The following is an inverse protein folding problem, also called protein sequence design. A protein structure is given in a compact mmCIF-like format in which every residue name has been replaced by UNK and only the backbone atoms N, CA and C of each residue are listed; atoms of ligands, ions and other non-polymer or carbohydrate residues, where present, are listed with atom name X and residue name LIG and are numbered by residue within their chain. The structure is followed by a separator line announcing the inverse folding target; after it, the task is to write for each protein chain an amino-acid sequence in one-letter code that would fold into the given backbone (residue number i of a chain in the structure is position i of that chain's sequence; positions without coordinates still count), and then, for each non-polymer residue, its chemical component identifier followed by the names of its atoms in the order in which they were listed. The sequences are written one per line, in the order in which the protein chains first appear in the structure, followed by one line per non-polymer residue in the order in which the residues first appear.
data_IF_609957425897
#
_entry.id   IF_609957425897
#
_cell.length_a   1.000
_cell.length_b   1.000
_cell.length_c   1.000
_cell.angle_alpha   90.00
_cell.angle_beta   90.00
_cell.angle_gamma   90.00
#
_symmetry.space_group_name_H-M   'P 1'
#
loop_
_entity.id
_entity.type
_entity.pdbx_description
1 polymer ?
#
# COMPACT_ATOMS: atom_id res chain seq x y z
N UNK A 1 -28.30 47.25 18.56
CA UNK A 1 -27.73 46.70 17.31
C UNK A 1 -26.33 46.24 17.86
N UNK A 2 -25.39 46.24 18.90
CA UNK A 2 -24.35 45.71 19.42
C UNK A 2 -24.36 44.11 19.88
N UNK A 3 -25.29 44.31 20.24
CA UNK A 3 -26.07 42.84 21.05
C UNK A 3 -26.41 41.70 20.20
N UNK A 4 -27.05 42.08 18.85
CA UNK A 4 -27.51 41.02 17.76
C UNK A 4 -26.04 40.90 16.78
N UNK A 5 -25.05 41.46 16.61
CA UNK A 5 -23.90 41.06 16.54
C UNK A 5 -22.62 40.41 17.11
N UNK A 6 -23.04 40.72 18.70
CA UNK A 6 -21.97 39.80 19.49
C UNK A 6 -22.92 38.31 19.25
N UNK A 7 -23.95 38.64 19.62
CA UNK A 7 -24.42 37.11 19.18
C UNK A 7 -23.98 36.50 18.09
N UNK A 8 -24.09 36.60 16.85
CA UNK A 8 -23.74 36.36 15.75
C UNK A 8 -22.54 35.92 15.87
N UNK A 9 -21.21 36.85 16.55
CA UNK A 9 -20.18 36.15 16.16
C UNK A 9 -20.33 34.50 17.35
N UNK A 10 -20.66 34.78 18.64
CA UNK A 10 -20.75 33.56 19.69
C UNK A 10 -21.05 32.59 18.38
N UNK A 11 -22.52 32.37 17.87
CA UNK A 11 -22.90 31.37 17.00
C UNK A 11 -22.12 30.43 16.12
N UNK A 12 -20.91 31.79 15.35
CA UNK A 12 -20.28 31.47 14.65
C UNK A 12 -18.32 30.40 15.39
N UNK A 13 -18.45 31.11 16.33
CA UNK A 13 -17.41 29.94 17.21
C UNK A 13 -17.71 28.68 17.58
N UNK A 14 -19.50 28.89 17.72
CA UNK A 14 -20.10 27.74 17.92
C UNK A 14 -19.84 26.82 17.28
N UNK A 15 -19.67 27.10 15.64
CA UNK A 15 -19.57 26.25 14.24
C UNK A 15 -18.86 24.76 14.20
N UNK A 16 -19.28 24.03 14.05
CA UNK A 16 -19.03 22.45 14.13
C UNK A 16 -17.99 22.35 12.45
N UNK A 17 -16.45 22.15 12.70
CA UNK A 17 -15.41 22.57 11.47
C UNK A 17 -15.78 20.95 10.89
N UNK A 18 -15.75 21.07 9.39
CA UNK A 18 -15.78 19.83 8.67
C UNK A 18 -14.97 18.59 9.05
N UNK A 19 -15.59 17.70 8.77
CA UNK A 19 -15.29 16.04 10.22
C UNK A 19 -14.02 15.53 8.71
N UNK A 20 -12.88 15.05 9.69
CA UNK A 20 -12.18 14.25 8.90
C UNK A 20 -12.31 12.57 8.91
N UNK A 21 -12.09 11.56 8.04
CA UNK A 21 -12.68 10.08 8.14
C UNK A 21 -11.10 9.84 7.64
N UNK A 22 -10.72 8.87 8.09
CA UNK A 22 -9.69 7.83 7.93
C UNK A 22 -10.30 6.51 7.84
N UNK A 23 -9.88 6.15 6.52
CA UNK A 23 -10.16 4.61 6.24
C UNK A 23 -8.90 3.49 6.76
N UNK A 24 -9.33 3.00 7.48
CA UNK A 24 -8.78 1.17 7.70
C UNK A 24 -8.85 0.07 7.17
N UNK A 25 -8.21 -0.22 6.40
CA UNK A 25 -8.11 -1.84 5.51
C UNK A 25 -7.75 -2.82 6.63
N UNK A 26 -8.87 -3.97 6.97
CA UNK A 26 -8.38 -4.95 7.75
C UNK A 26 -8.14 -5.87 6.77
N UNK A 27 -6.33 -6.43 6.72
CA UNK A 27 -6.01 -7.66 5.86
C UNK A 27 -6.48 -8.76 6.36
N UNK A 28 -7.08 -9.74 6.26
CA UNK A 28 -7.27 -11.05 6.70
C UNK A 28 -6.57 -11.67 6.24
N UNK A 29 -5.61 -12.63 7.06
CA UNK A 29 -4.52 -13.52 6.74
C UNK A 29 -4.68 -14.43 6.51
N UNK A 30 -5.97 -15.16 6.72
CA UNK A 30 -6.86 -16.63 5.91
C UNK A 30 -7.45 -15.90 4.71
N UNK A 31 -7.57 -16.40 3.63
CA UNK A 31 -8.69 -17.12 2.71
C UNK A 31 -7.83 -16.63 1.28
N UNK A 32 -8.05 -18.44 0.67
CA UNK A 32 -7.48 -18.11 -0.85
C UNK A 32 -8.15 -16.98 -1.80
N UNK A 33 -9.54 -16.80 -1.44
CA UNK A 33 -10.32 -15.53 -1.58
C UNK A 33 -11.11 -14.71 -0.70
N UNK A 34 -10.74 -13.75 -0.01
CA UNK A 34 -11.48 -12.82 0.62
C UNK A 34 -12.58 -12.34 -0.74
N UNK A 35 -13.92 -12.75 -0.68
CA UNK A 35 -14.83 -11.96 -1.35
C UNK A 35 -15.12 -10.65 -0.90
N UNK A 36 -14.34 -10.66 0.48
CA UNK A 36 -14.98 -9.44 1.20
C UNK A 36 -13.33 -8.66 1.74
N UNK A 37 -13.93 -7.40 1.98
CA UNK A 37 -12.71 -6.50 2.43
C UNK A 37 -13.43 -5.92 3.91
N UNK A 38 -12.76 -6.37 5.20
CA UNK A 38 -13.10 -5.67 6.11
C UNK A 38 -12.31 -4.05 6.20
N UNK A 39 -13.75 -2.81 6.66
CA UNK A 39 -12.98 -1.48 6.65
C UNK A 39 -13.48 -0.99 7.87
N UNK A 40 -12.47 -0.16 8.46
CA UNK A 40 -13.33 0.65 9.68
C UNK A 40 -12.69 2.19 9.30
N UNK A 41 -13.95 2.82 9.12
CA UNK A 41 -14.04 4.06 9.08
C UNK A 41 -14.18 5.02 10.52
N UNK A 42 -13.14 6.01 10.74
CA UNK A 42 -12.90 6.76 11.99
C UNK A 42 -13.25 8.12 11.69
N UNK A 43 -13.96 8.43 12.14
CA UNK A 43 -14.39 9.94 11.87
C UNK A 43 -13.82 11.05 13.01
N UNK A 44 -12.94 11.86 12.64
CA UNK A 44 -12.81 13.05 13.54
C UNK A 44 -12.98 14.38 13.79
N UNK A 45 -13.20 15.68 14.17
CA UNK A 45 -13.40 16.40 14.21
C UNK A 45 -11.92 17.61 15.46
N UNK A 46 -11.48 17.97 14.93
CA UNK A 46 -10.58 18.83 15.65
C UNK A 46 -10.43 19.68 16.48
N UNK A 47 -9.88 20.17 17.94
CA UNK A 47 -10.64 20.68 18.88
C UNK A 47 -12.04 20.82 19.34
N UNK A 48 -12.33 19.83 19.10
CA UNK A 48 -14.19 19.73 19.77
C UNK A 48 -14.33 18.54 20.31
N UNK A 49 -15.12 18.33 21.67
CA UNK A 49 -14.85 17.14 22.51
C UNK A 49 -16.60 16.80 22.78
N UNK A 50 -17.31 18.00 22.34
CA UNK A 50 -18.60 18.12 22.63
C UNK A 50 -19.68 17.86 21.48
N UNK A 51 -19.13 17.12 20.74
CA UNK A 51 -20.32 16.93 19.49
C UNK A 51 -20.96 15.63 19.27
N UNK A 52 -21.73 15.52 18.81
CA UNK A 52 -22.46 14.07 18.43
C UNK A 52 -21.89 13.65 16.60
N UNK A 53 -21.56 12.58 16.44
CA UNK A 53 -21.02 12.01 15.41
C UNK A 53 -22.40 10.33 15.13
N UNK A 54 -22.76 10.63 14.27
CA UNK A 54 -23.38 9.58 13.19
C UNK A 54 -22.95 9.16 11.68
N UNK A 55 -22.99 8.14 11.36
CA UNK A 55 -22.55 7.65 9.87
C UNK A 55 -24.26 7.46 9.22
N UNK A 56 -24.27 7.90 7.60
CA UNK A 56 -25.09 7.38 7.07
C UNK A 56 -24.78 7.08 5.98
N UNK A 57 -25.14 5.48 5.39
CA UNK A 57 -25.14 5.08 4.36
C UNK A 57 -25.40 5.99 3.40
N UNK A 58 -24.93 6.90 1.98
CA UNK A 58 -25.51 7.00 0.91
C UNK A 58 -26.35 5.62 0.30
N UNK A 59 -27.34 5.83 -0.15
CA UNK A 59 -28.26 4.93 -1.08
C UNK A 59 -28.09 5.16 -2.40
N UNK A 60 -28.40 4.35 -3.26
CA UNK A 60 -28.32 4.46 -4.87
C UNK A 60 -29.73 5.08 -4.99
N UNK A 61 -29.94 6.35 -5.42
CA UNK A 61 -31.21 6.28 -5.44
C UNK A 61 -32.08 5.95 -6.80
N UNK A 62 -32.67 5.28 -6.04
CA UNK A 62 -34.15 4.11 -6.31
C UNK A 62 -35.11 5.44 -6.74
N UNK A 63 -35.94 5.91 -7.76
CA UNK A 63 -36.56 6.98 -7.84
C UNK A 63 -38.09 6.23 -7.13
N UNK A 64 -37.88 6.79 -6.30
CA UNK A 64 -39.78 7.13 -5.20
C UNK A 64 -39.65 6.67 -3.94
N UNK A 65 -38.57 6.16 -3.34
CA UNK A 65 -38.32 6.06 -1.60
C UNK A 65 -37.36 6.82 -1.36
N UNK A 66 -37.80 7.88 -0.20
CA UNK A 66 -36.74 8.98 0.83
C UNK A 66 -35.92 8.04 1.22
N UNK A 67 -34.62 8.25 0.55
CA UNK A 67 -32.96 7.41 0.98
C UNK A 67 -33.40 7.71 2.65
N UNK A 68 -33.98 6.55 3.38
CA UNK A 68 -33.72 6.43 4.81
C UNK A 68 -32.05 6.17 5.09
N UNK A 69 -31.22 6.46 4.97
CA UNK A 69 -29.96 5.85 5.01
C UNK A 69 -30.03 5.40 6.21
N UNK A 70 -29.09 3.96 6.14
CA UNK A 70 -29.02 3.56 7.34
C UNK A 70 -28.15 4.32 8.27
N UNK A 71 -28.24 4.73 9.17
CA UNK A 71 -27.90 5.54 10.47
C UNK A 71 -27.42 4.90 11.30
N UNK A 72 -26.19 4.94 11.58
CA UNK A 72 -25.38 4.06 12.68
C UNK A 72 -24.62 5.13 14.15
N UNK A 73 -24.70 5.05 14.78
CA UNK A 73 -24.28 6.44 16.25
C UNK A 73 -23.01 5.89 16.40
N UNK A 74 -21.90 7.12 16.29
CA UNK A 74 -20.68 6.72 16.72
C UNK A 74 -19.68 6.81 15.84
N UNK A 75 -18.25 7.17 16.54
CA UNK A 75 -17.50 7.61 16.02
C UNK A 75 -16.66 6.78 14.68
N UNK A 76 -16.75 6.19 14.99
CA UNK A 76 -16.39 4.51 14.32
C UNK A 76 -17.22 3.79 13.56
N UNK A 77 -17.04 3.29 12.27
CA UNK A 77 -18.00 2.26 11.55
C UNK A 77 -17.29 0.71 11.27
N UNK A 78 -17.40 0.17 11.47
CA UNK A 78 -17.53 -0.78 10.81
C UNK A 78 -18.24 -1.41 9.77
N UNK A 79 -17.28 -1.91 8.71
CA UNK A 79 -18.13 -2.59 7.07
C UNK A 79 -17.35 -3.51 7.17
N UNK A 80 -18.27 -4.50 6.22
CA UNK A 80 -17.44 -5.70 5.55
C UNK A 80 -17.93 -5.61 4.02
N UNK A 81 -17.33 -5.30 3.50
CA UNK A 81 -17.86 -4.71 1.72
C UNK A 81 -17.48 -5.44 0.83
N UNK A 82 -17.83 -6.00 -0.44
CA UNK A 82 -18.28 -6.76 -1.10
C UNK A 82 -18.02 -6.23 -2.47
N UNK A 83 -17.71 -6.72 -4.00
CA UNK A 83 -18.11 -6.15 -4.89
C UNK A 83 -18.94 -5.45 -5.31
N UNK A 84 -20.63 -5.65 -4.58
CA UNK A 84 -21.81 -4.99 -4.77
C UNK A 84 -21.74 -3.52 -4.13
N UNK A 85 -20.60 -3.38 -3.07
CA UNK A 85 -20.50 -1.91 -2.50
C UNK A 85 -19.57 -1.13 -3.41
N UNK A 86 -19.35 -1.49 -4.79
CA UNK A 86 -18.35 -0.26 -5.53
C UNK A 86 -19.29 0.92 -5.88
N UNK A 87 -18.81 1.85 -5.36
CA UNK A 87 -19.12 3.58 -5.68
C UNK A 87 -20.65 3.46 -4.51
N UNK A 88 -20.38 2.83 -3.26
CA UNK A 88 -21.09 2.83 -2.08
C UNK A 88 -20.64 4.16 -1.24
N UNK A 89 -21.49 5.32 -0.79
CA UNK A 89 -20.64 6.12 -0.03
C UNK A 89 -21.07 5.99 1.46
N UNK A 90 -20.32 6.59 1.71
CA UNK A 90 -20.90 6.44 3.58
C UNK A 90 -20.29 7.92 3.80
N UNK A 91 -21.29 9.01 4.65
CA UNK A 91 -20.90 10.29 4.86
C UNK A 91 -20.95 10.04 6.67
N UNK A 92 -19.69 10.55 7.39
CA UNK A 92 -19.63 11.40 8.71
C UNK A 92 -20.39 12.57 9.01
N UNK A 93 -21.61 12.54 9.67
CA UNK A 93 -22.16 13.72 9.85
C UNK A 93 -21.57 13.94 11.25
N UNK A 94 -21.27 15.10 11.63
CA UNK A 94 -20.90 15.41 13.05
C UNK A 94 -21.91 16.97 13.75
N UNK A 95 -22.53 17.07 14.56
CA UNK A 95 -23.67 18.28 15.02
C UNK A 95 -23.05 18.47 16.34
N UNK A 96 -23.23 19.90 17.03
CA UNK A 96 -23.94 19.77 17.84
C UNK A 96 -24.79 20.70 18.18
N UNK A 97 -25.42 21.55 18.79
CA UNK A 97 -27.20 22.23 19.16
C UNK A 97 -27.02 23.34 17.98
N UNK A 98 -25.69 23.67 17.42
CA UNK A 98 -26.04 25.36 16.56
C UNK A 98 -25.97 24.78 15.69
N UNK A 99 -24.72 23.81 14.82
CA UNK A 99 -24.88 23.50 13.45
C UNK A 99 -24.12 22.36 13.43
N UNK A 100 -23.98 21.65 11.86
CA UNK A 100 -23.58 20.60 11.56
C UNK A 100 -22.86 20.71 10.40
N UNK A 101 -22.14 19.47 9.80
CA UNK A 101 -21.13 19.31 8.92
C UNK A 101 -20.53 17.92 8.64
N UNK A 102 -20.78 17.85 7.47
CA UNK A 102 -20.12 16.05 6.96
C UNK A 102 -19.05 15.85 6.24
N UNK A 103 -18.79 14.39 6.17
CA UNK A 103 -17.79 14.28 5.12
C UNK A 103 -17.91 13.06 4.49
N UNK A 104 -18.14 12.38 3.33
CA UNK A 104 -18.32 11.40 2.34
C UNK A 104 -16.86 10.76 2.11
N UNK A 105 -16.70 9.66 1.80
CA UNK A 105 -16.03 8.70 2.05
C UNK A 105 -16.32 7.55 0.65
N UNK A 106 -15.92 7.04 -0.16
CA UNK A 106 -16.17 5.74 -0.72
C UNK A 106 -15.09 4.80 -0.52
N UNK A 107 -15.28 3.54 0.34
CA UNK A 107 -14.39 3.09 1.08
C UNK A 107 -13.49 2.05 0.37
N UNK A 108 -14.56 1.26 -0.41
CA UNK A 108 -14.70 0.25 -1.27
C UNK A 108 -13.28 0.31 -2.34
N UNK A 109 -12.62 1.65 -2.81
CA UNK A 109 -11.74 2.27 -3.72
C UNK A 109 -10.46 1.69 -2.98
N UNK A 110 -10.12 1.93 -1.95
CA UNK A 110 -9.22 1.03 -0.72
C UNK A 110 -8.93 0.02 -0.51
N UNK A 111 -9.81 -0.88 -0.86
CA UNK A 111 -9.75 -2.06 -0.86
C UNK A 111 -9.16 -2.77 -2.22
N UNK A 112 -9.16 -1.63 -3.43
CA UNK A 112 -8.34 -2.17 -4.09
C UNK A 112 -7.20 -2.19 -4.47
N UNK A 113 -6.62 -1.34 -3.55
CA UNK A 113 -5.13 -0.73 -3.48
C UNK A 113 -3.78 -1.72 -2.69
N UNK A 114 -4.62 -2.69 -1.39
CA UNK A 114 -3.81 -3.34 -0.41
C UNK A 114 -3.69 -4.89 -1.60
N UNK A 115 -4.77 -4.97 -2.24
CA UNK A 115 -5.13 -6.80 -2.55
C UNK A 115 -4.27 -6.89 -3.96
N UNK A 116 -3.19 -6.21 -4.22
CA UNK A 116 -2.32 -7.00 -5.38
C UNK A 116 -1.48 -5.92 -5.71
N UNK A 117 -0.56 -5.53 -5.55
CA UNK A 117 0.47 -4.98 -6.39
C UNK A 117 2.08 -4.70 -5.78
N UNK A 118 2.36 -6.14 -4.71
CA UNK A 118 3.80 -5.91 -5.31
C UNK A 118 4.10 -5.63 -6.48
N UNK A 119 4.34 -4.72 -7.34
CA UNK A 119 4.61 -4.11 -8.43
C UNK A 119 5.08 -5.32 -9.17
N UNK A 120 4.84 -5.99 -10.06
CA UNK A 120 5.84 -6.64 -10.50
C UNK A 120 6.83 -5.87 -11.62
N UNK A 121 6.67 -5.15 -11.85
CA UNK A 121 7.69 -3.46 -11.92
C UNK A 121 8.84 -3.75 -11.04
N UNK A 122 8.39 -3.51 -9.73
CA UNK A 122 9.37 -3.38 -8.60
C UNK A 122 10.46 -5.11 -8.44
N UNK A 123 9.87 -5.59 -8.85
CA UNK A 123 10.09 -7.21 -8.66
C UNK A 123 11.06 -7.25 -9.99
N UNK A 124 10.56 -7.10 -11.05
CA UNK A 124 11.35 -7.41 -12.13
C UNK A 124 12.40 -5.88 -12.04
N UNK A 125 12.60 -4.85 -11.42
CA UNK A 125 13.74 -3.86 -11.50
C UNK A 125 14.57 -4.18 -10.78
N UNK A 126 14.35 -5.26 -9.67
CA UNK A 126 15.29 -5.62 -8.76
C UNK A 126 15.79 -7.24 -9.39
N UNK A 127 14.76 -7.83 -9.95
CA UNK A 127 15.82 -9.29 -10.62
C UNK A 127 16.66 -9.23 -11.96
N UNK A 128 16.06 -8.51 -12.86
CA UNK A 128 16.45 -8.07 -13.58
C UNK A 128 17.85 -7.78 -13.64
N UNK A 129 18.62 -6.54 -12.74
CA UNK A 129 19.64 -5.91 -12.44
C UNK A 129 20.22 -7.20 -11.71
N UNK A 130 20.03 -7.76 -10.53
CA UNK A 130 20.50 -9.25 -10.68
C UNK A 130 21.15 -10.26 -11.46
N UNK A 131 20.22 -10.77 -12.14
CA UNK A 131 20.32 -11.81 -13.10
C UNK A 131 21.84 -10.81 -13.94
N UNK A 132 21.56 -9.79 -14.20
CA UNK A 132 22.14 -9.37 -15.39
C UNK A 132 23.71 -9.50 -14.54
N UNK A 133 23.97 -8.84 -13.73
CA UNK A 133 25.26 -8.78 -12.63
C UNK A 133 25.62 -10.39 -12.44
N UNK A 134 24.97 -11.22 -12.39
CA UNK A 134 25.42 -12.37 -12.29
C UNK A 134 26.10 -13.10 -13.68
N UNK A 135 25.50 -13.21 -14.72
CA UNK A 135 25.81 -13.34 -15.93
C UNK A 135 27.46 -12.25 -16.22
N UNK A 136 27.12 -11.36 -16.54
CA UNK A 136 28.63 -10.55 -15.98
C UNK A 136 29.76 -11.54 -15.48
N UNK A 137 28.94 -11.42 -14.13
CA UNK A 137 30.47 -12.25 -13.04
C UNK A 137 31.05 -13.79 -13.37
N UNK A 138 29.88 -14.46 -14.00
CA UNK A 138 30.17 -16.02 -14.72
C UNK A 138 30.92 -15.75 -16.08
N UNK A 139 30.81 -14.91 -17.30
CA UNK A 139 31.43 -14.23 -18.45
C UNK A 139 32.82 -13.92 -18.02
N UNK A 140 33.16 -13.16 -17.04
CA UNK A 140 34.48 -12.37 -16.54
C UNK A 140 35.02 -13.60 -15.83
N UNK A 141 34.65 -14.34 -14.83
CA UNK A 141 35.59 -15.55 -14.58
C UNK A 141 36.21 -17.03 -15.36
N UNK A 142 35.12 -16.71 -16.56
CA UNK A 142 35.00 -18.09 -17.64
C UNK A 142 36.37 -17.78 -18.04
N UNK A 143 36.28 -16.23 -18.80
CA UNK A 143 37.25 -15.63 -19.62
C UNK A 143 38.83 -16.03 -18.80
N UNK A 144 38.89 -15.45 -17.31
CA UNK A 144 40.04 -15.21 -16.33
C UNK A 144 40.36 -16.74 -16.33
N UNK A 145 39.45 -17.99 -16.35
CA UNK A 145 40.03 -19.24 -16.03
C UNK A 145 40.32 -19.60 -17.62
N UNK A 146 40.18 -19.28 -18.57
CA UNK A 146 40.35 -19.67 -20.05
C UNK A 146 41.88 -19.07 -20.47
N UNK A 147 41.93 -17.60 -19.91
CA UNK A 147 43.73 -16.85 -19.95
C UNK A 147 44.48 -18.15 -19.06
N UNK A 148 43.78 -17.86 -17.72
CA UNK A 148 45.09 -18.86 -16.88
C UNK A 148 45.33 -20.21 -16.76
N UNK A 149 44.60 -20.64 -18.11
CA UNK A 149 44.45 -22.60 -17.94
C UNK A 149 44.91 -22.55 -19.06
N UNK A 150 45.18 -21.49 -20.39
CA UNK A 150 46.03 -21.06 -21.44
C UNK A 150 47.45 -21.08 -21.37
N UNK A 151 48.06 -21.02 -20.06
CA UNK A 151 49.15 -20.88 -19.28
C UNK A 151 49.77 -21.66 -18.73
N UNK A 152 49.30 -22.90 -18.53
CA UNK A 152 49.56 -24.10 -17.86
C UNK A 152 49.54 -25.60 -18.72
N UNK A 153 49.69 -25.55 -19.87
CA UNK A 153 50.33 -26.64 -20.70
C UNK A 153 51.76 -26.08 -21.43
N UNK A 154 52.31 -25.60 -20.49
CA UNK A 154 53.98 -25.50 -20.83
C UNK A 154 54.51 -25.79 -19.50
N UNK A 155 54.98 -26.87 -19.31
CA UNK A 155 55.87 -27.12 -18.11
C UNK A 155 55.45 -28.90 -17.87
N UNK A 156 55.79 -29.98 -18.50
CA UNK A 156 55.95 -31.40 -18.48
C UNK A 156 56.61 -31.64 -18.97
N UNK A 157 57.30 -31.14 -20.24
CA UNK A 157 58.36 -31.75 -21.32
C UNK A 157 59.88 -30.91 -21.21
N UNK A 158 60.19 -30.69 -20.13
CA UNK A 158 61.59 -29.88 -20.23
C UNK A 158 62.48 -30.85 -18.96
N UNK A 159 61.96 -32.16 -18.38
CA UNK A 159 63.05 -32.53 -17.42
C UNK A 159 63.26 -33.98 -18.00
N UNK A 160 63.49 -34.41 -18.87
CA UNK A 160 63.42 -35.75 -19.93
C UNK A 160 64.42 -35.39 -21.01
N UNK A 161 65.36 -34.91 -20.57
CA UNK A 161 66.66 -34.66 -21.88
C UNK A 161 67.64 -34.44 -21.08
N UNK A 162 68.18 -34.30 -19.87
CA UNK A 162 69.71 -34.22 -18.80
C UNK A 162 70.16 -35.20 -18.41
N UNK A 163 69.67 -36.69 -18.70
CA UNK A 163 70.56 -37.85 -17.78
C UNK A 163 70.46 -38.70 -19.25
N UNK A 164 71.10 -38.45 -20.20
CA UNK A 164 71.68 -39.48 -20.70
C UNK A 164 72.95 -38.86 -21.95
N UNK A 165 74.14 -38.48 -21.50
CA UNK A 165 75.48 -39.27 -22.38
C UNK A 165 76.94 -38.36 -22.04
N UNK A 166 77.23 -38.40 -20.74
CA UNK A 166 78.53 -38.47 -20.99
C UNK A 166 78.56 -39.52 -19.61
N UNK A 167 78.93 -40.70 -20.41
CA UNK A 167 80.28 -41.67 -19.92
C UNK A 167 80.54 -43.31 -21.06
N UNK A 168 81.00 -43.02 -22.48
CA UNK A 168 82.27 -43.99 -22.98
C UNK A 168 82.46 -43.11 -23.93
N UNK A 169 83.37 -43.34 -24.75
CA UNK A 169 84.90 -43.97 -24.56
C UNK A 169 86.25 -43.18 -24.80
N UNK A 170 86.84 -42.63 -24.06
CA UNK A 170 88.46 -42.34 -24.60
C UNK A 170 89.02 -42.23 -23.14
#
# INVERSE_FOLDING_TARGET
MAAWYLWSLLLWEDAVPRPMVQVFIALSRDAQHPKTCQALLSCWVPNISDITYSWRREGTVDFGIEPHGLFTDGQVLRLSLGPGDQGVAYSCIVSNPVSWDLTTVTPWESCHHEAGKASYKDVLLVVVPVSLLLILAGLLSAWHWGLCAGKKKKDVRADEMATETENTLV
#
